data_IF_789999908217
#
_entry.id   IF_789999908217
#
_cell.length_a   1.000
_cell.length_b   1.000
_cell.length_c   1.000
_cell.angle_alpha   90.00
_cell.angle_beta   90.00
_cell.angle_gamma   90.00
#
_symmetry.space_group_name_H-M   'P 1'
#
loop_
_entity.id
_entity.type
_entity.pdbx_description
1 polymer ?
#
# COMPACT_ATOMS: atom_id res chain seq x y z
N UNK A 1 -10.36 15.48 40.61
CA UNK A 1 -9.18 15.47 39.39
C UNK A 1 -10.26 15.36 38.43
N UNK A 2 -10.15 16.61 37.17
CA UNK A 2 -11.05 16.67 35.94
C UNK A 2 -11.12 15.48 35.52
N UNK A 3 -12.05 15.44 34.67
CA UNK A 3 -12.39 14.09 33.77
C UNK A 3 -12.01 14.52 32.20
N UNK A 4 -10.64 14.41 31.68
CA UNK A 4 -10.63 14.75 30.37
C UNK A 4 -9.11 14.28 29.69
N UNK A 5 -9.22 12.42 30.11
CA UNK A 5 -8.80 12.19 28.68
C UNK A 5 -9.86 11.12 27.48
N UNK A 6 -10.08 12.33 27.04
CA UNK A 6 -10.97 11.62 25.63
C UNK A 6 -10.00 11.12 25.19
N UNK A 7 -10.17 9.36 24.68
CA UNK A 7 -9.21 8.96 24.09
C UNK A 7 -9.17 9.72 22.41
N UNK A 8 -7.73 9.50 21.76
CA UNK A 8 -7.80 9.76 20.73
C UNK A 8 -8.83 9.11 19.61
N UNK A 9 -9.28 7.98 20.09
CA UNK A 9 -10.06 7.05 19.08
C UNK A 9 -12.04 7.66 19.27
N UNK A 10 -12.33 8.48 20.27
CA UNK A 10 -13.13 9.28 20.41
C UNK A 10 -13.18 10.29 20.17
N UNK A 11 -11.85 10.82 20.41
CA UNK A 11 -11.62 12.49 20.14
C UNK A 11 -11.85 12.31 18.08
N UNK A 12 -11.21 11.59 17.54
CA UNK A 12 -11.61 11.56 15.91
C UNK A 12 -13.04 11.06 15.77
N UNK A 13 -13.59 9.80 16.25
CA UNK A 13 -14.58 9.88 15.96
C UNK A 13 -15.87 11.17 16.24
N UNK A 14 -15.84 12.22 17.36
CA UNK A 14 -16.28 13.26 17.69
C UNK A 14 -15.42 14.35 16.52
N UNK A 15 -14.68 14.15 16.13
CA UNK A 15 -14.64 15.39 14.69
C UNK A 15 -14.96 14.52 13.04
N UNK A 16 -15.01 13.12 13.18
CA UNK A 16 -15.81 12.34 11.79
C UNK A 16 -17.18 12.81 11.96
N UNK A 17 -17.89 12.92 12.92
CA UNK A 17 -19.14 13.34 13.66
C UNK A 17 -19.91 14.35 13.32
N UNK A 18 -18.59 15.29 13.93
CA UNK A 18 -18.53 16.63 13.68
C UNK A 18 -18.65 17.02 12.18
N UNK A 19 -17.99 16.50 11.55
CA UNK A 19 -17.89 16.85 9.57
C UNK A 19 -18.94 16.07 8.96
N UNK A 20 -19.66 14.68 9.70
CA UNK A 20 -20.78 14.22 8.73
C UNK A 20 -21.80 15.58 9.17
N UNK A 21 -21.90 15.85 10.61
CA UNK A 21 -23.40 16.86 10.97
C UNK A 21 -22.63 18.04 9.98
N UNK A 22 -21.65 18.55 9.91
CA UNK A 22 -21.39 19.97 9.54
C UNK A 22 -21.42 19.40 7.64
N UNK A 23 -21.36 18.70 6.55
CA UNK A 23 -21.33 17.91 5.83
C UNK A 23 -23.06 18.24 5.37
N UNK A 24 -23.81 17.25 6.07
CA UNK A 24 -25.17 17.24 6.75
C UNK A 24 -26.12 18.95 6.52
N UNK A 25 -25.55 19.75 7.57
CA UNK A 25 -26.06 20.80 7.62
C UNK A 25 -25.62 21.81 6.39
N UNK A 26 -24.31 21.83 5.64
CA UNK A 26 -24.04 22.41 4.38
C UNK A 26 -24.39 21.92 3.20
N UNK A 27 -25.37 20.65 3.42
CA UNK A 27 -26.11 19.86 1.96
C UNK A 27 -27.27 20.70 2.05
N UNK A 28 -27.25 22.16 1.52
CA UNK A 28 -28.13 22.74 -0.08
C UNK A 28 -27.06 22.37 -1.01
N UNK A 29 -27.64 21.40 -2.37
CA UNK A 29 -27.28 21.30 -3.42
C UNK A 29 -25.85 20.62 -4.41
N UNK A 30 -24.74 20.26 -2.97
CA UNK A 30 -23.82 19.53 -4.19
C UNK A 30 -23.49 18.34 -3.46
N UNK A 31 -24.36 17.46 -2.99
CA UNK A 31 -24.17 15.65 -2.73
C UNK A 31 -23.50 15.54 -3.76
N UNK A 32 -22.24 15.14 -4.57
CA UNK A 32 -22.22 14.17 -5.10
C UNK A 32 -23.02 13.03 -5.95
N UNK A 33 -23.50 12.91 -6.73
CA UNK A 33 -24.50 11.74 -7.49
C UNK A 33 -23.73 10.89 -8.07
N UNK A 34 -23.12 9.81 -6.78
CA UNK A 34 -22.24 8.47 -6.39
C UNK A 34 -22.79 8.04 -7.77
N UNK A 35 -23.70 7.69 -8.47
CA UNK A 35 -24.57 7.09 -9.72
C UNK A 35 -23.60 7.36 -11.22
N UNK A 36 -23.49 9.10 -11.20
CA UNK A 36 -23.03 9.62 -12.44
C UNK A 36 -21.15 8.63 -12.31
N UNK A 37 -20.60 8.35 -11.03
CA UNK A 37 -19.38 8.31 -10.80
C UNK A 37 -19.18 6.41 -11.72
N UNK A 38 -17.88 6.14 -12.40
CA UNK A 38 -17.67 4.53 -12.40
C UNK A 38 -17.86 4.03 -11.21
N UNK A 39 -17.81 2.52 -11.02
CA UNK A 39 -17.38 1.87 -10.01
C UNK A 39 -15.82 2.13 -9.61
N UNK A 40 -14.75 2.17 -10.27
CA UNK A 40 -13.49 2.59 -9.91
C UNK A 40 -13.28 3.83 -9.29
N UNK A 41 -14.19 5.08 -9.84
CA UNK A 41 -14.03 6.29 -8.61
C UNK A 41 -14.90 6.04 -7.62
N UNK A 42 -15.62 5.22 -7.53
CA UNK A 42 -16.34 5.29 -5.89
C UNK A 42 -14.68 4.39 -5.06
N UNK A 43 -14.52 3.36 -5.51
CA UNK A 43 -13.74 2.28 -4.91
C UNK A 43 -12.20 3.27 -5.00
N UNK A 44 -11.83 4.22 -5.81
CA UNK A 44 -10.54 4.58 -5.05
C UNK A 44 -10.43 5.79 -4.68
N UNK A 45 -11.84 6.31 -4.23
CA UNK A 45 -11.95 7.90 -3.39
C UNK A 45 -12.83 7.85 -2.17
N UNK A 46 -12.58 7.14 -1.69
CA UNK A 46 -13.83 6.62 -0.17
C UNK A 46 -13.25 6.65 1.03
N UNK A 47 -13.82 7.13 2.17
CA UNK A 47 -13.03 6.77 3.46
C UNK A 47 -14.68 6.45 4.74
N UNK A 48 -14.08 5.00 5.03
CA UNK A 48 -15.65 4.20 5.40
C UNK A 48 -15.31 3.48 6.81
N UNK A 49 -16.20 2.77 7.08
CA UNK A 49 -15.80 1.21 7.80
C UNK A 49 -16.48 0.04 7.16
N UNK A 50 -15.08 -0.99 7.03
CA UNK A 50 -15.73 -2.11 6.43
C UNK A 50 -15.29 -3.61 7.52
N UNK A 51 -15.69 -4.31 6.80
CA UNK A 51 -15.89 -5.71 7.65
C UNK A 51 -15.14 -6.87 6.27
N UNK A 52 -13.93 -7.47 7.02
CA UNK A 52 -13.47 -8.58 5.97
C UNK A 52 -14.16 -9.53 7.05
N UNK A 53 -14.40 -10.44 5.86
CA UNK A 53 -15.20 -11.52 6.43
C UNK A 53 -13.76 -12.36 5.64
N UNK A 54 -12.81 -13.59 6.33
CA UNK A 54 -11.92 -14.78 6.08
C UNK A 54 -12.54 -15.81 6.84
N UNK A 55 -12.64 -16.84 5.84
CA UNK A 55 -13.38 -17.59 6.58
C UNK A 55 -12.70 -18.98 7.58
N UNK A 56 -11.22 -18.48 6.89
CA UNK A 56 -9.84 -19.21 8.51
C UNK A 56 -10.62 -17.97 9.55
N UNK A 57 -11.50 -17.37 10.10
CA UNK A 57 -12.00 -16.56 11.19
C UNK A 57 -13.02 -16.86 11.89
N UNK A 58 -13.27 -16.73 12.75
CA UNK A 58 -14.27 -17.18 13.36
C UNK A 58 -15.16 -15.60 13.08
N UNK A 59 -14.29 -14.68 13.31
CA UNK A 59 -15.01 -13.51 13.48
C UNK A 59 -14.55 -12.56 12.62
N UNK A 60 -15.59 -11.57 11.86
CA UNK A 60 -15.26 -10.47 10.76
C UNK A 60 -14.42 -9.57 11.89
N UNK A 61 -13.69 -8.64 10.94
CA UNK A 61 -12.29 -7.79 11.47
C UNK A 61 -13.08 -6.77 10.83
N UNK A 62 -13.56 -5.82 11.92
CA UNK A 62 -14.14 -4.40 11.52
C UNK A 62 -12.80 -3.37 11.20
N UNK A 63 -12.60 -2.73 10.36
CA UNK A 63 -11.41 -1.58 9.64
C UNK A 63 -12.06 -0.72 9.73
N UNK A 64 -11.40 0.93 9.81
CA UNK A 64 -11.37 2.13 9.15
C UNK A 64 -10.94 1.93 7.41
N UNK A 65 -10.76 2.62 6.28
CA UNK A 65 -10.61 2.34 5.67
C UNK A 65 -10.80 3.78 5.06
N UNK A 66 -9.38 4.40 4.46
CA UNK A 66 -9.18 5.59 3.23
C UNK A 66 -8.80 5.33 2.30
N UNK A 67 -9.37 5.29 1.19
CA UNK A 67 -8.63 5.43 -0.34
C UNK A 67 -8.75 6.13 -0.62
N UNK A 68 -7.39 6.70 -1.28
CA UNK A 68 -6.98 8.48 -2.51
C UNK A 68 -6.07 7.43 -3.47
N UNK A 69 -7.13 7.18 -4.92
CA UNK A 69 -6.46 6.83 -6.30
C UNK A 69 -5.84 5.39 -5.69
N UNK A 70 -4.58 5.33 -5.86
CA UNK A 70 -4.21 3.92 -6.23
C UNK A 70 -3.51 3.83 -4.07
N UNK A 71 -3.66 4.50 -3.69
CA UNK A 71 -3.40 4.67 -2.40
C UNK A 71 -4.36 4.16 -0.93
N UNK A 72 -4.36 3.12 -0.19
CA UNK A 72 -4.96 3.10 1.09
C UNK A 72 -4.43 2.61 2.58
N UNK A 73 -5.07 3.12 3.07
CA UNK A 73 -5.13 3.13 4.59
C UNK A 73 -6.04 2.38 5.69
N UNK A 74 -5.38 1.30 6.17
CA UNK A 74 -6.47 0.64 6.78
C UNK A 74 -6.01 1.13 7.77
N UNK A 75 -6.83 1.20 8.90
CA UNK A 75 -6.91 1.51 10.48
C UNK A 75 -7.64 0.65 11.19
N UNK A 76 -7.14 -0.33 12.23
CA UNK A 76 -7.51 -1.25 13.18
C UNK A 76 -7.52 -0.92 14.69
N UNK A 77 -8.58 -0.21 15.57
CA UNK A 77 -8.76 -0.07 16.61
C UNK A 77 -7.77 -1.21 17.87
N UNK A 78 -7.47 -1.00 18.73
CA UNK A 78 -7.17 -1.99 19.43
C UNK A 78 -7.79 -1.40 21.55
N UNK A 79 -8.79 -1.46 21.42
CA UNK A 79 -9.88 -1.06 22.41
C UNK A 79 -8.79 -1.26 24.02
N UNK A 80 -8.19 -2.36 24.33
CA UNK A 80 -8.02 -2.93 25.37
C UNK A 80 -6.37 -2.05 25.50
N UNK A 81 -5.66 -1.78 25.18
CA UNK A 81 -4.30 -0.52 25.01
C UNK A 81 -4.42 1.22 24.53
N UNK A 82 -5.96 0.85 24.11
CA UNK A 82 -6.65 2.56 23.41
C UNK A 82 -5.64 2.84 22.34
N UNK A 83 -4.82 1.81 21.94
CA UNK A 83 -4.17 2.37 20.32
C UNK A 83 -4.93 2.17 19.01
N UNK A 84 -4.00 2.32 17.63
CA UNK A 84 -4.89 2.16 16.35
C UNK A 84 -3.76 1.73 15.75
N UNK A 85 -4.01 0.72 15.00
CA UNK A 85 -2.80 0.16 14.33
C UNK A 85 -3.46 0.23 12.97
N UNK A 86 -2.35 1.45 12.17
CA UNK A 86 -2.48 1.38 10.64
C UNK A 86 -1.42 0.52 9.44
N UNK A 87 -1.81 0.25 8.80
CA UNK A 87 -1.43 -0.08 7.69
C UNK A 87 -1.86 1.01 5.85
N UNK A 88 -0.80 1.81 5.82
CA UNK A 88 -0.70 2.27 4.77
C UNK A 88 0.14 1.71 3.60
N UNK A 89 -0.87 1.25 2.28
CA UNK A 89 -0.13 1.07 0.98
C UNK A 89 -0.12 2.20 0.11
N UNK A 90 1.16 2.73 -0.47
CA UNK A 90 0.93 3.51 -1.42
C UNK A 90 1.94 2.33 -2.92
N UNK A 91 1.23 2.54 -3.96
CA UNK A 91 1.60 1.62 -4.81
C UNK A 91 2.54 0.83 -4.51
N UNK A 92 2.19 -0.13 -3.81
CA UNK A 92 2.83 -1.40 -3.50
C UNK A 92 3.51 -1.60 -1.88
N UNK A 93 4.44 -0.65 -2.10
CA UNK A 93 5.32 0.11 -0.71
C UNK A 93 4.16 -0.02 0.54
N UNK A 94 4.44 -1.07 1.57
CA UNK A 94 3.50 -1.23 2.48
C UNK A 94 4.59 -0.34 3.81
N UNK A 95 3.57 0.62 4.44
CA UNK A 95 4.07 1.88 5.45
C UNK A 95 2.97 0.90 7.29
N UNK A 96 3.54 0.77 7.75
CA UNK A 96 2.88 -0.03 9.06
C UNK A 96 3.36 0.89 10.42
N UNK A 97 2.04 1.13 11.25
CA UNK A 97 2.94 2.17 12.51
C UNK A 97 1.41 2.09 13.73
N UNK A 98 1.79 1.37 14.85
CA UNK A 98 0.59 1.87 16.18
C UNK A 98 0.77 3.31 16.21
N UNK A 99 -0.20 4.15 16.76
CA UNK A 99 -0.94 5.00 17.60
C UNK A 99 -1.33 4.69 18.76
N UNK A 100 -0.30 4.67 19.68
CA UNK A 100 -0.22 4.36 21.28
C UNK A 100 -1.19 5.83 21.72
N UNK A 101 -1.84 5.13 22.83
CA UNK A 101 -2.98 5.88 23.78
C UNK A 101 -2.37 7.39 24.42
N UNK A 102 -1.29 7.65 23.84
CA UNK A 102 -0.56 8.67 24.56
C UNK A 102 -0.50 9.75 23.32
N UNK A 103 -0.65 9.46 22.05
CA UNK A 103 -0.42 9.42 20.61
C UNK A 103 0.52 9.91 20.13
N UNK A 104 1.63 8.77 20.54
CA UNK A 104 3.22 8.64 19.85
C UNK A 104 2.59 7.46 18.57
N UNK A 105 3.63 7.58 17.64
CA UNK A 105 3.37 7.06 16.30
C UNK A 105 4.94 6.11 16.64
N UNK A 106 4.51 5.00 16.40
CA UNK A 106 5.81 3.97 16.68
C UNK A 106 5.66 2.83 15.61
N UNK A 107 6.91 2.61 14.88
CA UNK A 107 6.81 1.46 13.25
C UNK A 107 6.52 0.54 13.94
N UNK A 108 5.67 -0.33 13.62
CA UNK A 108 4.70 -1.06 13.68
C UNK A 108 5.80 -2.32 14.46
N UNK A 109 6.77 -2.86 13.59
CA UNK A 109 7.88 -3.89 13.56
C UNK A 109 8.37 -3.63 15.00
N UNK A 110 8.78 -2.16 15.34
CA UNK A 110 9.75 -1.80 16.84
C UNK A 110 8.38 -2.60 17.86
N UNK A 111 7.23 -2.06 17.30
CA UNK A 111 6.44 -2.16 18.66
C UNK A 111 6.46 -3.78 18.60
N UNK A 112 5.96 -4.64 17.80
CA UNK A 112 5.95 -6.10 17.78
C UNK A 112 6.92 -7.07 18.32
N UNK A 113 8.21 -6.45 17.71
CA UNK A 113 9.53 -6.30 18.90
C UNK A 113 9.82 -6.61 19.88
N UNK A 114 9.54 -5.45 20.64
CA UNK A 114 9.17 -4.73 21.54
C UNK A 114 9.26 -6.00 22.94
N UNK A 115 10.27 -5.65 23.93
CA UNK A 115 9.65 -7.10 25.19
C UNK A 115 9.04 -6.26 26.36
N UNK A 116 8.54 -5.03 25.84
CA UNK A 116 7.44 -4.20 26.88
C UNK A 116 6.47 -4.04 26.16
N UNK A 117 5.96 -5.17 24.98
CA UNK A 117 4.82 -5.06 24.05
C UNK A 117 3.62 -5.76 24.71
N UNK A 118 2.42 -5.50 24.84
CA UNK A 118 1.65 -6.28 25.01
C UNK A 118 1.42 -8.16 24.58
N UNK A 119 1.45 -8.87 25.05
CA UNK A 119 1.92 -10.19 23.90
C UNK A 119 1.04 -10.74 23.59
N UNK A 120 -0.48 -10.42 23.87
CA UNK A 120 -1.75 -10.61 23.84
C UNK A 120 -2.25 -10.28 22.16
N UNK A 121 -2.18 -8.54 22.37
CA UNK A 121 -2.42 -7.53 21.33
C UNK A 121 -1.63 -8.19 19.95
N UNK A 122 -0.13 -8.19 20.70
CA UNK A 122 0.76 -8.16 19.45
C UNK A 122 0.49 -9.60 18.81
N UNK A 123 -0.11 -10.94 19.67
CA UNK A 123 -0.25 -11.74 18.77
C UNK A 123 -1.17 -11.33 17.68
N UNK A 124 -2.80 -11.00 18.40
CA UNK A 124 -3.90 -10.15 17.57
C UNK A 124 -3.25 -9.53 16.19
N UNK A 125 -2.19 -8.63 16.36
CA UNK A 125 -1.60 -7.57 15.21
C UNK A 125 -1.15 -8.29 13.96
N UNK A 126 -0.60 -9.49 15.18
CA UNK A 126 0.33 -10.39 13.60
C UNK A 126 -0.71 -11.25 12.94
N UNK A 127 -2.19 -11.84 13.91
CA UNK A 127 -3.28 -12.29 12.66
C UNK A 127 -3.69 -11.17 12.06
N UNK A 128 -4.10 -10.53 12.53
CA UNK A 128 -4.89 -9.27 11.58
C UNK A 128 -3.64 -8.82 10.03
N UNK A 129 -2.81 -8.71 10.58
CA UNK A 129 -1.57 -8.50 9.21
C UNK A 129 -1.65 -9.54 8.62
N UNK A 130 -1.40 -11.03 8.85
CA UNK A 130 -1.46 -12.07 8.06
C UNK A 130 -2.56 -12.31 7.05
N UNK A 131 -3.78 -11.71 7.64
CA UNK A 131 -5.01 -11.37 6.70
C UNK A 131 -5.42 -10.51 5.89
N UNK A 132 -4.64 -9.78 6.16
CA UNK A 132 -4.82 -8.34 5.42
C UNK A 132 -3.64 -8.41 4.17
N UNK A 133 -2.75 -9.51 4.16
CA UNK A 133 -1.76 -10.53 3.35
C UNK A 133 -2.46 -10.76 1.98
N UNK A 134 -4.15 -11.11 2.64
CA UNK A 134 -4.50 -12.40 1.91
C UNK A 134 -5.39 -11.08 0.52
N UNK A 135 -5.49 -10.01 1.40
CA UNK A 135 -6.15 -8.87 0.98
C UNK A 135 -5.77 -8.00 -0.23
N UNK A 136 -5.51 -8.31 -1.34
CA UNK A 136 -4.77 -7.43 -2.64
C UNK A 136 -5.77 -6.50 -3.15
N UNK A 137 -6.18 -5.42 -2.30
CA UNK A 137 -6.56 -4.12 -2.10
C UNK A 137 -6.01 -3.69 -3.68
N UNK A 138 -4.47 -3.66 -4.42
CA UNK A 138 -4.59 -3.01 -5.34
C UNK A 138 -5.32 -3.65 -6.77
N UNK A 139 -5.22 -5.38 -6.76
CA UNK A 139 -5.97 -5.62 -7.14
C UNK A 139 -6.90 -5.91 -7.46
N UNK A 140 -8.12 -5.54 -6.40
CA UNK A 140 -9.17 -5.29 -6.19
C UNK A 140 -9.57 -3.93 -7.15
N UNK A 141 -9.03 -2.91 -6.92
CA UNK A 141 -9.01 -1.52 -7.57
C UNK A 141 -8.82 -1.95 -9.11
N UNK A 142 -7.97 -2.84 -9.20
CA UNK A 142 -7.52 -3.03 -11.08
C UNK A 142 -8.81 -3.89 -11.20
N UNK A 143 -9.43 -4.99 -10.63
CA UNK A 143 -10.46 -5.70 -10.89
C UNK A 143 -11.38 -4.80 -11.47
N UNK A 144 -11.75 -3.50 -10.44
CA UNK A 144 -12.95 -2.40 -10.25
C UNK A 144 -12.91 -1.71 -11.72
N UNK A 145 -11.36 -1.03 -12.52
CA UNK A 145 -11.48 -0.73 -13.96
C UNK A 145 -11.99 -1.79 -14.78
N UNK A 146 -11.48 -2.83 -14.79
CA UNK A 146 -12.23 -3.95 -16.01
C UNK A 146 -13.66 -4.78 -15.53
N UNK A 147 -14.42 -4.37 -14.33
CA UNK A 147 -15.84 -5.25 -14.32
C UNK A 147 -16.86 -4.37 -14.71
N UNK A 148 -17.33 -5.39 -15.62
CA UNK A 148 -18.43 -5.72 -16.48
C UNK A 148 -19.78 -5.24 -15.58
N UNK A 149 -20.62 -4.49 -15.75
CA UNK A 149 -22.10 -4.74 -14.95
C UNK A 149 -23.01 -6.22 -15.28
N UNK A 150 -23.33 -6.91 -14.76
CA UNK A 150 -23.87 -8.06 -14.69
C UNK A 150 -25.49 -7.63 -15.57
N UNK A 151 -25.84 -7.79 -16.51
CA UNK A 151 -27.60 -7.92 -17.32
C UNK A 151 -27.68 -8.25 -15.59
N UNK A 152 -29.03 -7.46 -15.71
CA UNK A 152 -30.12 -7.39 -14.39
C UNK A 152 -31.30 -8.75 -14.84
N UNK A 153 -31.41 -9.43 -14.10
CA UNK A 153 -32.54 -10.66 -14.25
C UNK A 153 -33.87 -9.58 -14.43
N UNK A 154 -34.72 -9.62 -15.71
CA UNK A 154 -35.68 -9.17 -16.23
C UNK A 154 -36.68 -9.50 -15.41
N UNK A 155 -36.75 -10.35 -14.69
CA UNK A 155 -37.61 -10.72 -13.88
C UNK A 155 -37.79 -10.76 -12.15
N UNK A 156 -36.81 -10.00 -11.78
CA UNK A 156 -36.53 -9.58 -10.32
C UNK A 156 -37.19 -9.02 -10.12
N UNK A 157 -37.57 -9.04 -8.92
CA UNK A 157 -38.56 -7.91 -8.17
C UNK A 157 -37.90 -6.15 -8.30
N UNK A 158 -38.50 -5.14 -8.18
CA UNK A 158 -38.16 -3.62 -8.39
C UNK A 158 -37.17 -3.15 -7.16
N UNK A 159 -37.39 -4.19 -6.34
CA UNK A 159 -36.91 -4.02 -4.75
C UNK A 159 -35.22 -4.94 -4.63
N UNK A 160 -34.77 -5.36 -5.87
CA UNK A 160 -33.43 -5.20 -6.05
C UNK A 160 -32.95 -4.89 -6.45
N UNK A 161 -32.71 -3.78 -6.01
CA UNK A 161 -31.68 -2.51 -6.75
C UNK A 161 -30.62 -2.41 -7.02
N UNK A 162 -29.79 -3.65 -6.09
CA UNK A 162 -28.68 -3.80 -6.03
C UNK A 162 -27.96 -4.19 -7.56
N UNK A 163 -26.77 -3.32 -7.88
CA UNK A 163 -26.09 -3.69 -9.29
C UNK A 163 -24.47 -4.54 -9.04
N UNK A 164 -24.83 -5.57 -9.90
CA UNK A 164 -23.22 -6.18 -9.41
C UNK A 164 -22.57 -5.89 -10.44
N UNK A 165 -21.58 -6.14 -10.63
CA UNK A 165 -20.14 -6.08 -11.34
C UNK A 165 -19.07 -7.03 -11.10
N UNK A 166 -18.93 -7.60 -12.59
CA UNK A 166 -17.56 -9.08 -12.39
C UNK A 166 -16.51 -8.58 -12.86
N UNK A 167 -15.20 -8.93 -12.50
CA UNK A 167 -14.04 -8.74 -13.19
C UNK A 167 -13.46 -10.01 -12.75
N UNK A 168 -12.33 -10.26 -13.78
CA UNK A 168 -11.46 -11.14 -13.68
C UNK A 168 -9.83 -10.88 -13.76
N UNK A 169 -8.91 -10.86 -12.63
CA UNK A 169 -7.08 -10.68 -13.20
C UNK A 169 -6.68 -11.27 -13.07
N UNK A 170 -5.30 -11.38 -13.41
CA UNK A 170 -4.76 -13.07 -13.54
C UNK A 170 -4.43 -13.71 -12.39
N UNK A 171 -4.68 -12.70 -11.12
CA UNK A 171 -4.77 -13.55 -9.60
C UNK A 171 -5.73 -13.78 -9.21
N UNK A 172 -7.38 -12.96 -9.52
CA UNK A 172 -8.38 -13.15 -8.65
C UNK A 172 -9.83 -13.11 -9.45
N UNK A 173 -10.89 -13.31 -9.28
CA UNK A 173 -12.49 -13.19 -9.60
C UNK A 173 -12.67 -12.09 -8.59
N UNK A 174 -13.15 -11.34 -9.44
CA UNK A 174 -13.84 -10.41 -8.19
C UNK A 174 -15.36 -10.06 -8.80
N UNK A 175 -16.86 -10.61 -7.56
CA UNK A 175 -17.77 -9.96 -7.55
C UNK A 175 -17.89 -8.31 -6.67
N UNK A 176 -18.63 -7.48 -7.47
CA UNK A 176 -18.77 -6.29 -6.84
C UNK A 176 -19.98 -5.83 -6.72
N UNK A 177 -20.98 -5.49 -5.69
CA UNK A 177 -22.08 -4.97 -5.10
C UNK A 177 -22.36 -3.69 -4.76
N UNK A 178 -23.55 -2.97 -5.68
CA UNK A 178 -23.27 -1.56 -5.23
C UNK A 178 -25.08 -1.14 -5.19
N UNK A 179 -25.43 -0.44 -4.37
CA UNK A 179 -26.56 -0.52 -3.98
C UNK A 179 -27.19 0.25 -5.53
N UNK A 180 -27.87 0.56 -5.99
CA UNK A 180 -28.17 0.72 -7.65
C UNK A 180 -29.40 2.26 -6.90
N UNK A 181 -29.73 2.20 -5.55
CA UNK A 181 -30.21 4.06 -5.12
C UNK A 181 -29.25 4.94 -5.15
N UNK A 182 -28.38 4.47 -4.17
CA UNK A 182 -27.40 5.12 -3.77
C UNK A 182 -26.51 5.51 -4.08
N UNK A 183 -26.19 4.35 -5.00
CA UNK A 183 -24.68 4.42 -5.56
C UNK A 183 -23.81 3.67 -5.01
N UNK A 184 -23.85 3.72 -3.69
CA UNK A 184 -22.48 3.09 -2.38
C UNK A 184 -22.08 1.99 -3.09
N UNK A 185 -20.80 1.50 -2.97
CA UNK A 185 -20.24 -0.16 -2.83
C UNK A 185 -20.64 -0.65 -1.41
N UNK A 186 -21.55 -1.44 -1.74
CA UNK A 186 -21.68 -2.42 -0.76
C UNK A 186 -21.02 -3.42 0.09
N UNK A 187 -20.00 -4.87 -1.47
CA UNK A 187 -19.61 -5.75 -1.10
C UNK A 187 -18.65 -6.02 -1.79
N UNK A 188 -17.18 -6.60 -1.45
CA UNK A 188 -16.86 -6.41 -2.83
C UNK A 188 -16.31 -8.54 -2.37
N UNK A 189 -16.76 -9.39 -3.62
CA UNK A 189 -16.59 -10.52 -3.04
C UNK A 189 -15.28 -11.43 -3.78
N UNK A 190 -13.57 -11.54 -2.93
CA UNK A 190 -12.58 -11.92 -4.09
C UNK A 190 -12.52 -13.75 -3.97
N UNK A 191 -12.53 -14.32 -5.04
CA UNK A 191 -12.45 -15.40 -5.29
C UNK A 191 -11.14 -15.90 -5.99
N UNK A 192 -9.84 -16.56 -5.19
CA UNK A 192 -9.11 -17.15 -6.64
C UNK A 192 -9.26 -17.53 -7.78
N UNK A 193 -8.70 -17.11 -8.66
CA UNK A 193 -8.75 -17.88 -10.41
C UNK A 193 -8.62 -19.41 -9.91
N UNK A 194 -7.18 -19.84 -9.62
CA UNK A 194 -6.55 -20.71 -9.27
C UNK A 194 -7.27 -21.82 -8.46
N UNK A 195 -8.01 -21.84 -7.62
CA UNK A 195 -8.06 -22.84 -6.78
C UNK A 195 -10.06 -23.27 -6.42
N UNK A 196 -10.29 -24.40 -6.98
CA UNK A 196 -11.96 -24.86 -7.04
C UNK A 196 -12.16 -24.71 -5.50
N UNK A 197 -11.55 -24.85 -4.66
CA UNK A 197 -12.26 -24.85 -3.34
C UNK A 197 -11.95 -23.87 -2.37
N UNK A 198 -10.93 -22.73 -1.85
CA UNK A 198 -10.62 -21.58 -1.54
C UNK A 198 -12.04 -20.72 -1.07
N UNK A 199 -12.01 -20.48 -0.02
CA UNK A 199 -12.83 -19.59 0.44
C UNK A 199 -13.01 -18.34 0.34
N UNK A 200 -14.16 -17.80 -0.23
CA UNK A 200 -14.00 -15.93 -0.89
C UNK A 200 -13.74 -15.29 0.09
N UNK A 201 -12.86 -14.21 0.26
CA UNK A 201 -12.45 -13.20 0.72
C UNK A 201 -13.81 -12.17 0.92
N UNK A 202 -14.51 -11.56 1.79
CA UNK A 202 -15.49 -10.65 1.68
C UNK A 202 -15.23 -9.72 2.15
N UNK A 203 -15.42 -8.53 1.74
CA UNK A 203 -15.21 -7.19 1.97
C UNK A 203 -16.28 -6.45 2.10
N UNK A 204 -17.18 -6.13 3.36
CA UNK A 204 -18.46 -5.57 3.38
C UNK A 204 -18.14 -4.43 4.16
N UNK A 205 -19.02 -3.20 3.22
CA UNK A 205 -18.57 -1.72 3.55
C UNK A 205 -20.15 -1.31 4.18
N UNK A 206 -19.94 -1.13 5.37
CA UNK A 206 -20.73 -0.40 6.32
C UNK A 206 -21.00 0.95 6.23
N UNK A 207 -20.17 1.71 6.34
CA UNK A 207 -19.89 2.79 5.94
C UNK A 207 -19.55 3.50 4.75
N UNK A 208 -19.66 4.63 3.90
CA UNK A 208 -19.53 5.28 2.56
C UNK A 208 -19.17 6.56 2.85
N UNK A 209 -17.91 7.12 2.81
CA UNK A 209 -17.76 8.73 2.63
C UNK A 209 -17.21 8.75 1.10
N UNK A 210 -17.53 9.53 0.05
CA UNK A 210 -16.87 10.02 -0.42
C UNK A 210 -15.04 11.14 -0.29
N UNK A 211 -14.19 10.69 -0.44
CA UNK A 211 -13.02 11.16 -0.02
C UNK A 211 -12.47 11.55 -1.05
N UNK A 212 -11.78 12.85 -0.93
CA UNK A 212 -11.22 13.92 -1.91
C UNK A 212 -9.41 14.49 -1.36
N UNK A 213 -8.84 14.11 -0.87
CA UNK A 213 -7.47 14.20 -0.10
C UNK A 213 -6.76 13.38 0.05
N UNK A 214 -5.06 13.52 0.49
CA UNK A 214 -4.03 12.89 0.30
C UNK A 214 -4.06 12.22 1.83
N UNK A 215 -3.22 10.81 1.58
CA UNK A 215 -3.36 10.38 2.62
C UNK A 215 -1.34 10.41 2.99
N UNK A 216 -1.86 11.05 4.50
CA UNK A 216 0.03 11.02 5.31
C UNK A 216 0.07 10.06 5.40
N UNK A 217 1.43 9.61 6.04
CA UNK A 217 2.56 9.23 7.30
C UNK A 217 2.40 9.90 7.88
N UNK A 218 3.06 9.26 9.33
CA UNK A 218 3.54 10.59 10.17
C UNK A 218 5.03 10.51 9.97
N UNK A 219 5.46 11.60 10.31
CA UNK A 219 7.35 11.97 10.20
C UNK A 219 7.57 10.61 11.12
N UNK A 220 8.68 10.24 10.62
CA UNK A 220 9.79 9.25 11.27
C UNK A 220 9.13 7.92 10.83
N UNK A 221 8.23 7.69 9.96
CA UNK A 221 7.78 6.15 9.72
C UNK A 221 8.53 5.57 8.61
N UNK A 222 8.80 4.48 8.41
CA UNK A 222 9.45 4.49 7.13
C UNK A 222 8.65 3.42 6.78
N UNK A 223 8.51 3.38 5.37
CA UNK A 223 8.51 2.28 4.27
C UNK A 223 9.03 0.84 4.55
N UNK A 224 8.16 -0.29 3.85
CA UNK A 224 9.65 -1.39 3.85
C UNK A 224 10.31 -1.23 3.11
N UNK A 225 10.17 -0.65 1.55
CA UNK A 225 11.01 -0.39 0.65
C UNK A 225 12.08 0.60 1.31
N UNK A 226 11.86 1.80 2.25
CA UNK A 226 13.15 2.40 2.85
C UNK A 226 13.43 1.62 4.33
N UNK A 227 13.10 0.64 4.93
CA UNK A 227 13.75 0.16 6.34
C UNK A 227 14.78 -0.96 4.99
N UNK A 228 14.17 -1.79 4.11
CA UNK A 228 14.84 -2.98 2.63
C UNK A 228 16.13 -2.05 2.70
N UNK A 229 15.82 -0.74 2.23
CA UNK A 229 17.06 0.54 1.91
C UNK A 229 18.12 0.15 2.72
N UNK A 230 17.12 0.96 4.36
CA UNK A 230 18.57 1.15 5.26
C UNK A 230 19.39 -0.12 5.62
N UNK A 231 18.90 -1.25 5.27
CA UNK A 231 19.51 -2.17 5.89
C UNK A 231 20.44 -2.95 4.76
N UNK A 232 20.00 -2.79 3.57
CA UNK A 232 21.04 -3.29 2.28
C UNK A 232 22.33 -1.74 2.73
N UNK A 233 21.98 -0.65 2.75
CA UNK A 233 23.46 0.32 2.74
C UNK A 233 23.93 0.04 4.01
N UNK A 234 23.30 -0.75 5.21
CA UNK A 234 23.99 -1.11 6.29
C UNK A 234 24.31 -2.12 6.21
N UNK A 235 24.38 -2.83 5.31
CA UNK A 235 25.16 -4.35 4.74
C UNK A 235 26.60 -3.99 3.80
N UNK A 236 26.17 -2.38 3.20
CA UNK A 236 26.87 -2.15 2.04
C UNK A 236 28.17 -1.28 2.82
N UNK A 237 27.85 -0.59 3.81
CA UNK A 237 29.06 0.08 4.61
C UNK A 237 30.08 -1.09 5.57
N UNK A 238 29.85 -2.60 5.11
CA UNK A 238 30.13 -3.37 5.74
C UNK A 238 31.40 -4.49 4.71
N UNK A 239 31.08 -3.60 3.49
CA UNK A 239 31.96 -4.37 2.42
C UNK A 239 32.98 -3.65 2.56
N UNK A 240 34.18 -4.18 1.62
CA UNK A 240 35.64 -4.01 1.35
C UNK A 240 35.56 -2.86 0.31
N UNK A 241 36.83 -2.00 1.14
CA UNK A 241 36.65 -0.52 0.27
C UNK A 241 36.83 -0.47 -1.19
N UNK A 242 37.41 -1.55 -2.18
CA UNK A 242 37.54 -2.43 -3.22
C UNK A 242 36.18 -2.07 -4.15
N UNK A 243 35.00 -3.28 -3.21
CA UNK A 243 33.46 -3.45 -3.59
C UNK A 243 32.63 -2.32 -3.68
N UNK A 244 32.84 -1.35 -2.62
CA UNK A 244 32.52 0.16 -2.21
C UNK A 244 32.22 0.84 -3.40
N UNK A 245 33.80 1.20 -3.76
CA UNK A 245 34.40 2.17 -5.55
C UNK A 245 33.84 1.63 -6.21
N UNK A 246 32.97 -0.02 -6.37
CA UNK A 246 32.93 -0.14 -7.63
C UNK A 246 31.46 0.03 -7.92
N UNK A 247 30.77 -0.07 -6.97
CA UNK A 247 29.61 0.30 -7.11
C UNK A 247 28.84 2.10 -6.98
N UNK A 248 30.29 2.77 -6.53
CA UNK A 248 30.30 4.14 -6.37
C UNK A 248 30.23 4.58 -7.95
N UNK A 249 31.02 3.85 -8.50
CA UNK A 249 31.70 4.22 -10.14
C UNK A 249 30.84 3.41 -11.29
N UNK A 250 29.87 2.91 -10.51
CA UNK A 250 28.84 2.48 -11.39
C UNK A 250 27.63 3.60 -11.00
N UNK A 251 27.30 3.84 -10.04
CA UNK A 251 26.63 5.22 -9.91
C UNK A 251 27.49 6.11 -10.67
N UNK A 252 28.42 6.76 -10.99
CA UNK A 252 29.10 7.98 -10.95
C UNK A 252 28.69 7.86 -12.88
N UNK A 253 29.02 6.72 -13.11
CA UNK A 253 29.05 6.25 -14.73
C UNK A 253 27.33 6.51 -15.36
N UNK A 254 26.55 6.16 -14.47
CA UNK A 254 25.20 6.26 -14.68
C UNK A 254 24.53 7.72 -14.78
N UNK A 255 25.12 8.34 -13.13
CA UNK A 255 24.91 10.16 -13.56
C UNK A 255 25.95 10.75 -14.51
N UNK A 256 25.20 11.30 -15.67
CA UNK A 256 25.75 11.74 -16.62
C UNK A 256 26.41 13.24 -16.59
N UNK A 257 25.44 13.96 -16.07
CA UNK A 257 25.33 15.69 -15.99
C UNK A 257 26.28 15.64 -14.39
N UNK A 258 26.64 14.80 -13.60
CA UNK A 258 27.13 14.83 -12.52
C UNK A 258 26.81 15.53 -11.19
N UNK A 259 25.46 15.44 -11.18
CA UNK A 259 24.64 16.57 -9.98
C UNK A 259 24.49 15.60 -8.85
N UNK A 260 24.79 14.64 -8.84
CA UNK A 260 24.96 13.86 -7.63
C UNK A 260 23.52 12.72 -7.54
N UNK A 261 22.83 13.18 -8.46
CA UNK A 261 21.59 12.33 -8.88
C UNK A 261 21.56 11.44 -10.29
N UNK A 262 20.28 10.08 -10.09
CA UNK A 262 20.26 9.93 -10.97
C UNK A 262 18.38 9.88 -11.67
N UNK A 263 18.14 10.36 -12.70
CA UNK A 263 17.08 10.34 -13.35
C UNK A 263 16.60 9.13 -13.65
N UNK A 264 15.06 8.95 -13.93
CA UNK A 264 14.67 7.69 -14.63
C UNK A 264 15.10 7.71 -15.82
N UNK A 265 15.58 8.74 -16.88
CA UNK A 265 16.35 8.50 -18.13
C UNK A 265 17.71 8.09 -18.39
N UNK A 266 18.25 8.18 -17.53
CA UNK A 266 20.22 8.24 -17.10
C UNK A 266 20.24 6.48 -16.93
N UNK A 267 19.37 6.07 -16.20
CA UNK A 267 19.39 4.38 -15.89
C UNK A 267 18.26 4.15 -17.39
N UNK A 268 17.58 4.22 -17.94
CA UNK A 268 16.82 4.23 -19.15
C UNK A 268 18.08 3.80 -20.55
N UNK A 269 18.64 4.27 -20.38
CA UNK A 269 19.74 4.90 -21.38
C UNK A 269 21.06 4.00 -20.76
N UNK A 270 21.59 3.87 -19.94
CA UNK A 270 22.35 3.19 -19.33
C UNK A 270 22.24 1.62 -19.64
N UNK A 271 20.95 1.05 -19.69
CA UNK A 271 20.39 -0.25 -19.65
C UNK A 271 20.70 -0.70 -20.97
N UNK A 272 19.83 0.36 -21.60
CA UNK A 272 19.97 0.17 -23.00
C UNK A 272 21.40 0.28 -24.06
N UNK A 273 22.39 1.15 -23.48
CA UNK A 273 23.36 0.92 -24.18
C UNK A 273 24.45 -0.27 -23.54
N UNK A 274 23.94 -0.79 -22.36
CA UNK A 274 24.42 -2.45 -22.07
C UNK A 274 24.13 -3.25 -23.09
N UNK A 275 22.90 -3.26 -23.74
CA UNK A 275 21.90 -3.88 -24.58
C UNK A 275 21.04 -4.76 -24.13
N UNK A 276 20.40 -4.18 -22.73
CA UNK A 276 18.92 -4.74 -22.87
C UNK A 276 18.12 -4.16 -23.40
N UNK A 277 16.17 -4.96 -23.50
CA UNK A 277 15.23 -4.18 -24.30
C UNK A 277 14.97 -3.06 -23.88
N UNK A 278 14.60 -2.18 -24.56
CA UNK A 278 13.43 -1.01 -24.61
C UNK A 278 12.48 -1.67 -23.48
N UNK A 279 11.47 -2.69 -23.69
CA UNK A 279 10.55 -3.08 -23.12
C UNK A 279 11.27 -3.32 -21.33
N UNK A 280 11.95 -4.15 -21.60
CA UNK A 280 12.83 -4.19 -19.82
C UNK A 280 13.16 -3.18 -19.11
N UNK A 281 14.36 -1.64 -20.15
CA UNK A 281 14.43 -0.54 -19.56
C UNK A 281 13.25 0.27 -19.19
N UNK A 282 12.49 0.43 -19.71
CA UNK A 282 11.05 1.38 -19.81
C UNK A 282 10.68 0.61 -18.10
N UNK A 283 10.31 -0.67 -18.28
CA UNK A 283 9.41 -0.92 -17.23
C UNK A 283 10.15 -1.16 -15.79
N UNK A 284 11.45 -1.30 -15.56
CA UNK A 284 12.56 -0.78 -14.44
C UNK A 284 12.72 0.09 -14.43
N UNK A 285 12.77 1.54 -15.61
CA UNK A 285 12.69 2.81 -14.68
C UNK A 285 11.46 3.08 -14.17
N UNK A 286 10.07 2.61 -14.54
CA UNK A 286 8.61 2.78 -14.29
C UNK A 286 8.55 2.12 -13.09
N UNK A 287 9.51 1.00 -12.38
CA UNK A 287 8.88 0.08 -11.45
C UNK A 287 10.10 0.95 -10.01
N UNK A 288 11.13 1.73 -10.57
CA UNK A 288 11.70 2.20 -9.90
C UNK A 288 11.35 3.79 -9.37
N UNK A 289 10.64 4.29 -10.16
CA UNK A 289 10.16 5.54 -9.40
C UNK A 289 8.89 5.64 -9.09
N UNK A 290 8.30 4.61 -9.60
CA UNK A 290 6.62 3.89 -8.76
C UNK A 290 7.18 3.84 -6.90
N UNK A 291 8.28 3.16 -6.83
CA UNK A 291 8.52 2.86 -5.55
C UNK A 291 9.50 3.87 -4.74
N UNK A 292 10.15 4.40 -5.41
CA UNK A 292 11.40 5.46 -4.47
C UNK A 292 11.31 7.06 -4.88
N UNK A 293 10.24 7.17 -5.85
CA UNK A 293 9.90 8.95 -5.91
C UNK A 293 8.83 9.63 -5.06
N UNK A 294 8.97 10.45 -4.56
CA UNK A 294 8.04 10.97 -3.92
C UNK A 294 7.13 11.44 -5.26
N UNK A 295 5.77 11.55 -5.16
CA UNK A 295 4.91 12.02 -5.80
C UNK A 295 4.64 13.52 -5.66
N UNK A 296 5.21 14.36 -5.01
CA UNK A 296 5.74 15.74 -4.51
C UNK A 296 6.97 16.17 -4.89
N UNK A 297 7.55 15.38 -5.48
CA UNK A 297 9.33 15.61 -6.17
C UNK A 297 8.58 15.27 -7.97
N UNK A 298 9.00 16.48 -8.57
CA UNK A 298 8.94 16.55 -9.81
C UNK A 298 10.27 16.17 -10.31
N UNK A 299 11.15 16.37 -10.14
CA UNK A 299 12.08 15.65 -10.31
C UNK A 299 12.33 13.94 -10.92
N UNK A 300 11.80 13.56 -9.90
CA UNK A 300 11.85 12.06 -10.20
C UNK A 300 13.59 11.04 -10.01
N UNK A 301 14.47 11.96 -9.50
CA UNK A 301 15.83 12.13 -9.29
C UNK A 301 16.15 10.92 -8.32
N UNK A 302 17.31 9.98 -8.40
CA UNK A 302 17.64 9.05 -7.08
C UNK A 302 18.63 9.49 -6.68
N UNK A 303 18.79 9.98 -5.37
CA UNK A 303 20.52 10.15 -4.72
C UNK A 303 20.97 8.73 -4.89
N UNK A 304 22.62 8.20 -4.52
CA UNK A 304 23.23 7.37 -3.97
C UNK A 304 22.68 6.44 -3.29
N UNK A 305 22.33 6.81 -1.84
CA UNK A 305 21.53 6.13 -1.19
C UNK A 305 20.42 5.12 -1.23
N UNK A 306 19.64 6.01 -2.14
CA UNK A 306 18.43 5.02 -2.53
C UNK A 306 18.65 4.26 -3.72
N UNK A 307 19.55 4.77 -4.79
CA UNK A 307 19.80 3.61 -6.16
C UNK A 307 20.58 2.80 -5.67
N UNK A 308 21.91 2.67 -4.64
CA UNK A 308 22.59 1.55 -3.80
C UNK A 308 21.84 0.70 -3.56
N UNK A 309 20.70 1.41 -2.27
CA UNK A 309 19.89 0.24 -1.18
C UNK A 309 19.07 -0.66 -2.11
N UNK A 310 18.64 -0.11 -3.24
CA UNK A 310 17.55 -0.97 -4.15
C UNK A 310 17.97 -1.60 -4.93
N UNK A 311 18.96 -1.46 -5.35
CA UNK A 311 19.51 -2.93 -6.31
C UNK A 311 20.39 -3.50 -5.37
N UNK A 312 21.05 -3.01 -4.05
CA UNK A 312 21.94 -4.25 -3.46
C UNK A 312 20.57 -5.00 -2.89
N UNK A 313 19.35 -4.44 -2.69
CA UNK A 313 18.10 -5.06 -2.24
C UNK A 313 17.75 -6.24 -3.19
N UNK A 314 17.56 -5.39 -4.51
CA UNK A 314 16.46 -6.42 -5.37
C UNK A 314 17.58 -7.58 -6.35
N UNK A 315 18.74 -7.64 -6.01
CA UNK A 315 20.08 -8.71 -6.48
C UNK A 315 20.23 -9.24 -5.46
N UNK A 316 19.83 -8.88 -3.91
CA UNK A 316 20.08 -10.33 -3.01
C UNK A 316 19.90 -11.63 -3.18
N UNK A 317 19.05 -12.06 -4.87
CA UNK A 317 18.36 -13.36 -4.59
C UNK A 317 18.30 -14.36 -4.54
N UNK A 318 17.67 -15.31 -3.19
CA UNK A 318 18.24 -16.72 -2.79
C UNK A 318 19.27 -16.22 -1.30
N UNK A 319 19.54 -14.97 -1.10
CA UNK A 319 19.97 -14.46 0.59
C UNK A 319 19.38 -13.26 1.10
N UNK A 320 20.35 -12.96 2.07
CA UNK A 320 19.96 -12.50 3.03
C UNK A 320 20.32 -11.01 2.82
N UNK A 321 19.65 -10.12 2.41
CA UNK A 321 20.46 -8.58 2.12
C UNK A 321 21.35 -8.31 3.32
N UNK A 322 21.16 -8.48 4.31
CA UNK A 322 21.99 -8.32 5.28
C UNK A 322 23.46 -8.90 5.52
N UNK A 323 23.60 -9.78 4.68
CA UNK A 323 24.93 -10.56 4.95
C UNK A 323 25.99 -10.16 4.05
N UNK A 324 27.14 -9.87 4.67
CA UNK A 324 28.08 -8.73 3.96
C UNK A 324 28.71 -10.08 2.78
N UNK A 325 28.72 -11.06 3.16
CA UNK A 325 29.64 -12.77 2.47
C UNK A 325 29.36 -12.71 0.98
N UNK A 326 27.83 -11.39 0.34
CA UNK A 326 27.51 -11.94 -0.83
C UNK A 326 27.95 -10.76 -1.64
N UNK A 327 29.15 -10.14 -1.05
CA UNK A 327 30.08 -8.75 -1.97
C UNK A 327 30.27 -9.13 -3.49
N UNK A 328 31.06 -10.30 -3.73
CA UNK A 328 31.37 -10.65 -5.03
C UNK A 328 30.44 -11.04 -5.84
N UNK A 329 29.04 -11.83 -5.73
CA UNK A 329 28.18 -11.83 -6.02
C UNK A 329 26.89 -10.68 -6.85
N UNK A 330 26.75 -9.44 -5.49
CA UNK A 330 26.10 -8.59 -5.63
C UNK A 330 27.12 -8.05 -6.52
N UNK A 331 28.53 -7.97 -6.57
CA UNK A 331 29.34 -6.68 -7.38
C UNK A 331 29.03 -7.39 -8.92
N UNK A 332 29.38 -8.93 -8.97
CA UNK A 332 29.20 -8.99 -10.47
C UNK A 332 27.86 -9.03 -11.11
N UNK A 333 26.73 -9.19 -10.11
CA UNK A 333 25.24 -8.97 -11.18
C UNK A 333 25.49 -7.20 -11.21
N UNK A 334 25.87 -6.33 -10.38
CA UNK A 334 25.45 -4.72 -10.69
C UNK A 334 26.30 -4.71 -11.84
N UNK A 335 27.72 -4.97 -12.40
CA UNK A 335 28.33 -4.96 -12.93
C UNK A 335 27.69 -5.47 -14.67
N UNK A 336 26.98 -6.98 -14.28
CA UNK A 336 26.26 -7.25 -15.50
C UNK A 336 25.01 -6.71 -15.71
N UNK A 337 24.50 -5.97 -14.73
CA UNK A 337 23.13 -5.11 -15.23
C UNK A 337 23.37 -3.89 -15.86
N UNK A 338 24.93 -3.18 -15.37
CA UNK A 338 24.71 -1.60 -15.51
C UNK A 338 26.11 -1.53 -16.13
N UNK A 339 26.57 -2.56 -16.80
CA UNK A 339 28.39 -2.68 -17.62
C UNK A 339 28.03 -4.00 -18.45
N UNK A 340 27.70 -4.72 -18.40
CA UNK A 340 26.97 -5.85 -19.53
C UNK A 340 28.39 -6.74 -19.29
N UNK A 341 29.01 -6.47 -18.39
CA UNK A 341 30.20 -7.54 -17.82
C UNK A 341 30.83 -8.39 -16.86
#
# INVERSE_FOLDING_TARGET
>A
MPATEVSPALRRRLSDDARQLLLSALADDHGVDLNSLTLTERLQHFRGQIRVRVPALESALSLRIVVSNLCYLLRFPIDSINAEVCVFNKAGSLTAWITTSDGANVQLRTFLTSPTSPAAECKQITALIDVLELLDLFDVFRGALLALEKPGNPFASPRSLNRTYRATTDKNSYEFVVDGTTGCPLSVTQTSASATDTPALQLLVDEYLRFEGIIDVPAGIKSDVELMIDTAMTCFLQWSYDGQQVIMGIFDTIDKDNDGFISGDDIHDQLLAVGHSETQSSNIVLEMSRLLCDTADPAEEFGFYKFGGFWITMLADGFRVSDPANESQLLGAFQQLFLGC
#
